data_IF_732741094499
#
_entry.id   IF_732741094499
#
_cell.length_a   1.000
_cell.length_b   1.000
_cell.length_c   1.000
_cell.angle_alpha   90.00
_cell.angle_beta   90.00
_cell.angle_gamma   90.00
#
_symmetry.space_group_name_H-M   'P 1'
#
loop_
_entity.id
_entity.type
_entity.pdbx_description
1 polymer ?
#
# COMPACT_ATOMS: atom_id res chain seq x y z
N UNK A 1 -11.75 0.79 -4.38
CA UNK A 1 -12.89 1.04 -4.89
C UNK A 1 -13.98 0.04 -3.72
N UNK A 2 -15.41 0.61 -2.77
CA UNK A 2 -16.01 -0.32 -1.67
C UNK A 2 -16.56 -1.43 -3.31
N UNK A 3 -17.21 -1.94 -2.36
CA UNK A 3 -17.71 -3.63 -2.57
C UNK A 3 -19.18 -3.37 -3.34
N UNK A 4 -19.61 -4.05 -4.33
CA UNK A 4 -20.75 -3.95 -4.68
C UNK A 4 -22.27 -4.16 -4.36
N UNK A 5 -23.67 -3.94 -4.73
CA UNK A 5 -24.31 -4.55 -3.59
C UNK A 5 -24.39 -5.85 -3.19
N UNK A 6 -23.60 -6.42 -3.86
CA UNK A 6 -23.72 -8.43 -3.66
C UNK A 6 -22.20 -8.45 -2.34
N UNK A 7 -21.84 -7.55 -1.84
CA UNK A 7 -20.39 -7.41 -0.96
C UNK A 7 -19.31 -8.13 -1.71
N UNK A 8 -19.28 -7.82 -2.80
CA UNK A 8 -18.20 -8.40 -3.94
C UNK A 8 -17.64 -7.21 -5.00
N UNK A 9 -16.26 -7.16 -5.00
CA UNK A 9 -14.98 -6.64 -6.16
C UNK A 9 -14.87 -4.84 -5.08
N UNK A 10 -14.81 -5.37 -3.60
CA UNK A 10 -13.98 -4.72 -2.87
C UNK A 10 -12.27 -4.55 -3.98
N UNK A 11 -12.03 -3.24 -3.76
CA UNK A 11 -10.46 -3.30 -3.80
C UNK A 11 -9.98 -2.36 -2.87
N UNK A 12 -8.92 -3.21 -1.97
CA UNK A 12 -8.56 -2.00 -0.70
C UNK A 12 -7.13 -2.25 -1.06
N UNK A 13 -6.86 -0.58 -0.67
CA UNK A 13 -5.49 -0.60 -1.07
C UNK A 13 -4.37 -1.09 -0.89
N UNK A 14 -4.38 -2.32 0.05
CA UNK A 14 -3.13 -3.16 0.32
C UNK A 14 -3.64 -4.45 -0.68
N UNK A 15 -4.35 -4.16 -1.70
CA UNK A 15 -4.77 -5.47 -2.82
C UNK A 15 -4.22 -4.68 -3.97
N UNK A 16 -3.94 -3.17 -4.07
CA UNK A 16 -3.30 -2.65 -5.06
C UNK A 16 -1.80 -2.45 -4.80
N UNK A 17 -1.36 -2.43 -3.49
CA UNK A 17 0.33 -2.45 -2.61
C UNK A 17 0.60 -4.09 -3.27
N UNK A 18 -0.33 -4.78 -2.64
CA UNK A 18 0.35 -6.33 -3.15
C UNK A 18 0.59 -6.54 -4.90
N UNK A 19 -0.41 -5.95 -5.71
CA UNK A 19 -0.12 -6.49 -7.36
C UNK A 19 0.94 -5.30 -7.72
N UNK A 20 1.50 -4.17 -6.87
CA UNK A 20 2.15 -3.20 -7.89
C UNK A 20 3.60 -3.90 -7.16
N UNK A 21 3.76 -4.31 -6.25
CA UNK A 21 5.19 -5.43 -5.91
C UNK A 21 5.62 -6.58 -6.65
N UNK A 22 4.12 -7.19 -7.86
CA UNK A 22 4.38 -8.00 -8.73
C UNK A 22 4.78 -7.64 -9.69
N UNK A 23 5.02 -6.45 -10.37
CA UNK A 23 5.39 -5.61 -11.24
C UNK A 23 6.66 -4.96 -11.51
N UNK A 24 7.74 -5.38 -10.10
CA UNK A 24 8.64 -5.50 -10.29
C UNK A 24 9.35 -3.69 -10.42
N UNK A 25 8.50 -2.88 -9.54
CA UNK A 25 8.53 -1.08 -9.02
C UNK A 25 10.08 -1.13 -8.95
N UNK A 26 10.96 -0.16 -9.64
CA UNK A 26 11.86 0.12 -8.55
C UNK A 26 11.51 0.73 -7.23
N UNK A 27 9.99 1.67 -7.07
CA UNK A 27 9.74 2.97 -5.94
C UNK A 27 8.39 2.44 -6.32
N UNK A 28 7.53 2.20 -4.48
CA UNK A 28 6.50 2.18 -4.24
C UNK A 28 5.82 3.87 -4.01
N UNK A 29 4.73 4.29 -4.18
CA UNK A 29 4.73 5.60 -3.65
C UNK A 29 2.92 5.18 -2.90
N UNK A 30 2.66 5.46 -1.67
CA UNK A 30 1.36 5.35 -1.43
C UNK A 30 1.20 6.67 -0.98
N UNK A 31 -0.31 6.87 -1.20
CA UNK A 31 -0.41 8.43 -1.16
C UNK A 31 -0.78 8.10 0.77
N UNK A 32 -1.15 7.68 1.15
CA UNK A 32 -1.19 7.44 3.03
C UNK A 32 -1.65 6.34 3.28
N UNK A 33 -0.84 5.83 4.43
CA UNK A 33 -1.04 4.69 4.93
C UNK A 33 -1.87 4.68 6.31
N UNK A 34 -2.92 3.93 6.65
CA UNK A 34 -3.93 4.11 7.50
C UNK A 34 -4.20 2.56 8.06
N UNK A 35 -3.75 1.46 7.62
CA UNK A 35 -4.00 0.16 8.14
C UNK A 35 -3.30 -1.00 7.56
N UNK A 36 -3.85 -1.98 6.76
CA UNK A 36 -2.51 -3.18 7.01
C UNK A 36 -1.76 -2.90 6.17
N UNK A 37 -1.97 -1.75 4.99
CA UNK A 37 -0.78 -1.73 4.06
C UNK A 37 0.08 -1.22 4.58
N UNK A 38 0.09 -0.18 5.34
CA UNK A 38 1.50 0.05 6.03
C UNK A 38 2.56 -1.21 6.35
N UNK A 39 2.67 -2.41 6.94
CA UNK A 39 2.89 -3.48 6.97
C UNK A 39 3.90 -3.69 5.49
N UNK A 40 3.02 -4.01 4.43
CA UNK A 40 3.03 -4.31 2.95
C UNK A 40 4.28 -3.07 2.55
N UNK A 41 3.99 -1.73 2.89
CA UNK A 41 5.11 -0.86 2.71
C UNK A 41 6.07 -1.20 3.14
N UNK A 42 6.45 -1.41 4.22
CA UNK A 42 7.72 -1.66 5.29
C UNK A 42 8.50 -2.72 4.56
N UNK A 43 7.55 -4.08 4.38
CA UNK A 43 7.87 -5.42 3.38
C UNK A 43 8.81 -4.17 2.46
N UNK A 44 7.55 -4.05 1.13
CA UNK A 44 8.22 -2.95 0.46
C UNK A 44 9.88 -2.37 0.26
N UNK A 45 9.84 -1.35 1.23
CA UNK A 45 11.27 -1.19 1.57
C UNK A 45 12.18 -1.53 1.92
N UNK A 46 12.06 -2.98 2.44
CA UNK A 46 13.06 -4.14 3.22
C UNK A 46 13.37 -4.57 1.85
N UNK A 47 12.86 -4.36 0.76
CA UNK A 47 13.08 -6.17 -0.47
C UNK A 47 13.76 -5.04 -1.62
N UNK A 48 13.90 -4.07 -1.65
CA UNK A 48 14.72 -4.00 -2.61
C UNK A 48 13.87 -3.09 -4.23
N UNK A 49 12.90 -2.04 -2.87
CA UNK A 49 12.22 -1.10 -3.46
C UNK A 49 12.87 0.44 -2.77
N UNK A 50 13.96 0.91 -2.70
CA UNK A 50 15.02 1.49 -1.84
C UNK A 50 14.24 2.82 -2.47
N UNK A 51 13.72 4.00 -1.51
CA UNK A 51 13.45 5.23 -1.61
C UNK A 51 11.81 5.06 -2.04
N UNK A 52 10.73 4.47 -1.84
CA UNK A 52 9.88 4.23 -1.17
C UNK A 52 9.74 4.87 -0.42
N UNK A 53 7.90 5.87 -0.57
CA UNK A 53 7.52 6.98 0.12
C UNK A 53 5.84 6.39 0.07
N UNK A 54 5.60 7.10 1.67
CA UNK A 54 4.24 7.30 1.72
C UNK A 54 3.83 8.65 2.58
N UNK A 55 2.32 9.03 2.80
CA UNK A 55 2.33 9.34 4.39
C UNK A 55 1.99 8.94 5.38
N UNK A 56 1.82 9.43 6.41
CA UNK A 56 1.33 8.88 7.87
C UNK A 56 0.42 10.05 8.36
N UNK A 57 -0.43 9.49 9.11
CA UNK A 57 -1.28 10.85 10.46
C UNK A 57 -0.56 9.97 11.37
N UNK A 58 0.26 11.44 11.95
CA UNK A 58 0.69 10.85 13.43
C UNK A 58 0.83 12.25 13.98
N UNK A 59 0.71 12.11 15.61
CA UNK A 59 0.35 13.53 16.16
C UNK A 59 1.60 14.08 16.19
N UNK A 60 2.85 13.30 16.47
CA UNK A 60 4.13 13.74 16.84
C UNK A 60 4.87 12.71 15.65
N UNK A 61 6.45 12.77 15.57
CA UNK A 61 7.15 12.21 14.89
C UNK A 61 7.02 10.37 15.53
#
# INVERSE_FOLDING_TARGET
>A
RPPNLEGKGEIAIRDLVKNALRMRPDRIVVGECRGGEALDMLQAMNTGHDGSLTTAHANSP
#
